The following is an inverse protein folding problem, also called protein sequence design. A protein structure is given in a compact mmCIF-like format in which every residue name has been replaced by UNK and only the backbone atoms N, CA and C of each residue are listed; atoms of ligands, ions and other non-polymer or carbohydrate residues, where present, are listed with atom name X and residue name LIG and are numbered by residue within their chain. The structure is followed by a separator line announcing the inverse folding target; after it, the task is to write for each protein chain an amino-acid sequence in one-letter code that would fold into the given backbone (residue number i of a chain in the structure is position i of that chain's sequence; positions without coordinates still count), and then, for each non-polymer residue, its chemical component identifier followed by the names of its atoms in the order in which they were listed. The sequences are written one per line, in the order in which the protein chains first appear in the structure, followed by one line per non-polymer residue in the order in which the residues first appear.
data_IF_656385011330
#
_entry.id   IF_656385011330
#
_cell.length_a   1.000
_cell.length_b   1.000
_cell.length_c   1.000
_cell.angle_alpha   90.00
_cell.angle_beta   90.00
_cell.angle_gamma   90.00
#
_symmetry.space_group_name_H-M   'P 1'
#
loop_
_entity.id
_entity.type
_entity.pdbx_description
1 polymer ?
#
# COMPACT_ATOMS: atom_id res chain seq x y z
N UNK A 1 8.90 -14.37 10.14
CA UNK A 1 7.35 -13.53 10.12
C UNK A 1 8.33 -12.41 10.81
N UNK A 2 8.49 -11.08 10.88
CA UNK A 2 8.91 -10.13 11.36
C UNK A 2 7.64 -9.38 11.49
N UNK A 3 7.35 -9.33 13.11
CA UNK A 3 6.19 -8.58 13.87
C UNK A 3 6.95 -7.14 14.41
N UNK A 4 7.11 -5.56 14.07
CA UNK A 4 6.61 -4.26 14.22
C UNK A 4 5.54 -3.75 15.39
N UNK A 5 6.21 -3.60 16.23
CA UNK A 5 5.34 -2.62 17.30
C UNK A 5 5.75 -0.93 17.40
N UNK A 6 4.81 -0.29 17.12
CA UNK A 6 5.00 1.13 17.19
C UNK A 6 4.63 1.69 18.43
N UNK A 7 4.89 2.32 19.59
CA UNK A 7 4.67 3.08 20.24
C UNK A 7 5.58 4.58 20.62
N UNK A 8 5.02 5.63 20.01
CA UNK A 8 5.63 6.83 19.75
C UNK A 8 6.55 7.12 18.28
N UNK A 9 7.12 7.94 18.41
CA UNK A 9 6.91 8.80 17.65
C UNK A 9 8.70 8.61 16.98
N UNK A 10 9.25 7.74 17.47
CA UNK A 10 10.88 6.70 17.17
C UNK A 10 10.54 5.54 15.86
N UNK A 11 9.48 4.88 16.68
CA UNK A 11 8.73 3.75 16.45
C UNK A 11 7.82 3.71 14.81
N UNK A 12 7.56 5.18 14.33
CA UNK A 12 6.21 5.84 13.36
C UNK A 12 7.55 5.39 11.84
N UNK A 13 8.69 6.31 12.39
CA UNK A 13 9.80 6.16 11.32
C UNK A 13 10.06 4.76 10.64
N UNK A 14 10.14 3.56 11.36
CA UNK A 14 10.81 2.22 11.24
C UNK A 14 9.78 1.82 9.96
N UNK A 15 8.22 2.61 10.55
CA UNK A 15 7.52 1.83 9.99
C UNK A 15 7.04 2.52 8.17
N UNK A 16 7.66 3.63 8.51
CA UNK A 16 7.25 4.29 7.30
C UNK A 16 8.40 3.84 6.15
N UNK A 17 10.05 3.65 7.13
CA UNK A 17 11.41 3.21 6.08
C UNK A 17 10.65 1.70 5.69
N UNK A 18 10.00 0.58 6.38
CA UNK A 18 9.26 -0.15 6.03
C UNK A 18 8.55 -0.60 4.98
N UNK A 19 7.54 0.20 4.78
CA UNK A 19 6.53 0.47 3.71
C UNK A 19 6.93 1.15 2.66
N UNK A 20 8.13 2.03 2.72
CA UNK A 20 8.89 2.27 1.79
C UNK A 20 9.84 1.56 0.91
N UNK A 21 10.31 0.56 1.90
CA UNK A 21 11.46 -0.32 1.31
C UNK A 21 10.39 -1.27 0.43
N UNK A 22 9.39 -1.67 0.93
CA UNK A 22 8.32 -2.91 0.24
C UNK A 22 7.65 -2.30 -0.59
N UNK A 23 7.53 -0.87 -0.97
CA UNK A 23 6.55 -0.61 -2.25
C UNK A 23 8.27 0.10 -3.21
N UNK A 24 9.07 -0.02 -2.56
CA UNK A 24 10.86 0.15 -3.23
C UNK A 24 10.93 -0.94 -4.01
N UNK A 25 10.61 -1.84 -3.43
CA UNK A 25 10.88 -3.58 -3.70
C UNK A 25 9.60 -3.74 -4.84
N UNK A 26 9.11 -3.67 -4.62
CA UNK A 26 7.99 -3.72 -5.89
C UNK A 26 8.06 -2.94 -6.70
N UNK A 27 8.67 -1.58 -7.13
CA UNK A 27 9.23 -0.83 -8.19
C UNK A 27 10.19 -1.79 -9.11
N UNK A 28 11.11 -2.07 -8.13
CA UNK A 28 11.88 -2.47 -9.07
C UNK A 28 11.70 -4.24 -9.40
N UNK A 29 10.97 -5.09 -9.02
CA UNK A 29 10.77 -6.26 -9.09
C UNK A 29 9.13 -6.25 -8.92
N UNK A 30 7.98 -5.94 -9.88
CA UNK A 30 6.70 -6.18 -9.25
C UNK A 30 6.07 -7.76 -9.70
N UNK A 31 5.58 -7.76 -8.34
CA UNK A 31 4.77 -8.75 -8.30
C UNK A 31 3.48 -9.08 -9.50
N UNK A 32 2.39 -9.93 -9.75
CA UNK A 32 1.85 -10.00 -10.42
C UNK A 32 0.68 -9.76 -10.22
N UNK A 33 0.41 -8.98 -8.55
CA UNK A 33 -0.92 -8.77 -7.48
C UNK A 33 -0.46 -8.56 -6.58
N UNK A 34 -0.80 -7.02 -6.06
CA UNK A 34 -0.77 -6.15 -4.86
C UNK A 34 -2.19 -5.82 -4.72
N UNK A 35 -2.94 -6.15 -3.67
CA UNK A 35 -3.84 -5.90 -2.95
C UNK A 35 -3.35 -4.66 -1.79
N UNK A 36 -4.19 -3.71 -1.26
CA UNK A 36 -3.72 -2.66 -0.42
C UNK A 36 -5.74 -2.71 0.13
N UNK A 37 -5.91 -2.81 1.66
CA UNK A 37 -6.94 -3.11 2.28
C UNK A 37 -6.99 -1.96 3.33
N UNK A 38 -7.44 -1.27 3.45
CA UNK A 38 -7.64 0.14 4.22
C UNK A 38 -9.28 0.27 4.07
N UNK A 39 -10.00 0.65 5.35
CA UNK A 39 -10.72 1.33 5.93
C UNK A 39 -10.87 2.44 5.72
N UNK A 40 -9.89 2.97 5.46
CA UNK A 40 -9.30 4.77 5.62
C UNK A 40 -8.06 4.80 4.98
N UNK A 41 -8.47 5.30 3.78
CA UNK A 41 -6.80 5.54 2.61
C UNK A 41 -6.54 7.11 2.59
N UNK A 42 -5.79 7.62 2.70
CA UNK A 42 -5.28 9.15 2.36
C UNK A 42 -4.11 9.02 1.33
N UNK A 43 -4.14 9.96 0.12
CA UNK A 43 -2.88 9.75 -0.55
C UNK A 43 -1.51 10.18 -0.06
N UNK A 44 -1.18 9.47 0.58
CA UNK A 44 0.16 9.76 1.49
C UNK A 44 1.05 9.59 0.60
N UNK A 45 2.65 10.58 1.24
CA UNK A 45 3.76 10.60 0.53
C UNK A 45 4.06 9.22 1.37
N UNK A 46 5.02 7.86 0.24
CA UNK A 46 5.19 7.12 0.52
C UNK A 46 6.17 6.28 0.46
N UNK A 47 6.85 6.86 -0.36
CA UNK A 47 8.74 7.05 -0.36
C UNK A 47 8.96 9.00 -0.60
N UNK A 48 10.09 8.99 0.10
CA UNK A 48 11.12 10.22 0.52
C UNK A 48 11.88 9.59 -0.92
N UNK A 49 11.77 10.52 -1.99
CA UNK A 49 12.35 10.25 -3.03
C UNK A 49 12.87 12.22 -3.18
N UNK A 50 12.88 12.77 -1.89
CA UNK A 50 13.00 14.20 -2.38
C UNK A 50 14.27 15.09 -2.80
N UNK A 51 15.58 13.29 -2.35
CA UNK A 51 16.80 13.60 -2.81
C UNK A 51 17.51 13.13 -3.91
N UNK A 52 16.36 12.45 -4.79
CA UNK A 52 16.61 12.05 -5.98
C UNK A 52 17.39 10.57 -5.81
N UNK A 53 17.33 9.41 -4.34
CA UNK A 53 18.19 8.81 -3.73
C UNK A 53 18.08 7.47 -4.64
N UNK A 54 16.84 7.15 -5.22
CA UNK A 54 16.22 6.29 -5.97
C UNK A 54 16.79 5.94 -7.58
N UNK A 55 17.56 7.37 -7.86
CA UNK A 55 17.70 7.51 -9.64
C UNK A 55 18.27 6.71 -9.83
N UNK A 56 19.41 5.87 -9.61
CA UNK A 56 19.89 4.60 -9.66
C UNK A 56 19.91 3.66 -10.02
N UNK A 57 18.70 3.13 -9.28
CA UNK A 57 17.79 2.06 -9.42
C UNK A 57 16.23 2.13 -9.99
N UNK A 58 15.72 3.28 -10.10
CA UNK A 58 14.75 3.19 -10.43
C UNK A 58 14.81 4.68 -11.16
N UNK A 59 15.40 4.70 -12.43
CA UNK A 59 15.82 6.37 -13.42
C UNK A 59 14.61 6.91 -13.87
N UNK A 60 13.18 6.15 -14.08
CA UNK A 60 11.98 7.14 -14.19
C UNK A 60 11.75 8.15 -12.93
N UNK A 61 11.89 7.51 -11.38
CA UNK A 61 10.89 7.77 -10.44
C UNK A 61 11.34 9.08 -10.11
N UNK A 62 10.68 10.69 -10.59
CA UNK A 62 11.32 11.95 -9.68
C UNK A 62 11.67 12.35 -8.42
N UNK A 63 12.53 13.08 -8.58
CA UNK A 63 12.99 13.74 -7.16
C UNK A 63 11.86 14.59 -6.69
N UNK A 64 10.94 13.91 -6.05
CA UNK A 64 10.31 14.56 -4.83
C UNK A 64 9.97 13.34 -4.49
N UNK A 65 9.27 13.62 -3.20
CA UNK A 65 8.00 12.92 -2.44
C UNK A 65 6.70 11.89 -3.84
N UNK A 66 6.82 10.80 -3.33
CA UNK A 66 6.14 10.08 -4.16
C UNK A 66 5.12 9.56 -3.39
N UNK A 67 3.59 9.78 -4.06
CA UNK A 67 2.48 9.15 -3.08
C UNK A 67 2.15 8.21 -3.37
N UNK A 68 1.12 7.53 -2.49
CA UNK A 68 0.40 5.99 -2.88
C UNK A 68 0.16 5.91 -3.51
N UNK A 69 -0.80 6.90 -4.31
CA UNK A 69 -1.68 6.61 -5.36
C UNK A 69 -0.78 6.34 -7.00
N UNK A 70 0.85 7.22 -6.86
CA UNK A 70 1.35 7.28 -7.69
C UNK A 70 2.11 6.44 -7.51
N UNK A 71 2.25 5.59 -7.00
CA UNK A 71 3.17 4.01 -6.61
C UNK A 71 2.18 2.59 -6.91
N UNK A 72 1.08 3.13 -6.71
CA UNK A 72 -0.06 2.05 -7.31
C UNK A 72 -0.61 1.68 -8.55
N UNK A 73 -0.46 3.14 -9.34
CA UNK A 73 -0.82 3.28 -10.98
C UNK A 73 0.48 2.94 -11.28
N UNK A 74 1.50 3.16 -11.09
CA UNK A 74 2.82 2.57 -11.95
C UNK A 74 3.31 1.17 -11.96
N UNK A 75 2.68 0.76 -10.40
CA UNK A 75 3.02 -1.12 -10.31
C UNK A 75 1.93 -1.60 -11.25
N UNK A 76 0.81 -0.43 -11.66
CA UNK A 76 -0.39 -1.30 -12.68
C UNK A 76 -0.13 -1.16 -14.02
N UNK A 77 0.91 -0.07 -14.83
CA UNK A 77 1.40 0.19 -15.57
C UNK A 77 2.23 -0.88 -16.15
N UNK A 78 3.18 -1.48 -14.58
CA UNK A 78 4.27 -2.46 -14.95
C UNK A 78 3.73 -4.15 -15.42
N UNK A 79 2.42 -4.01 -14.74
CA UNK A 79 1.94 -5.07 -15.31
C UNK A 79 1.19 -5.79 -14.04
N UNK A 80 1.31 -5.17 -12.69
CA UNK A 80 0.87 -5.73 -11.93
C UNK A 80 -0.99 -5.66 -11.72
N UNK A 81 -1.80 -6.91 -11.53
CA UNK A 81 -3.01 -6.75 -10.72
C UNK A 81 -2.91 -6.11 -9.64
N UNK A 82 -3.21 -4.49 -9.64
CA UNK A 82 -3.12 -3.84 -8.55
C UNK A 82 -4.88 -3.86 -8.07
N UNK A 83 -5.31 -4.07 -7.16
CA UNK A 83 -6.37 -3.62 -6.17
C UNK A 83 -6.24 -2.46 -4.82
N UNK A 84 -7.55 -2.05 -5.12
CA UNK A 84 -7.34 -1.14 -3.50
C UNK A 84 -8.66 -1.58 -3.29
N UNK A 85 -8.42 -1.79 -1.84
CA UNK A 85 -9.79 -2.26 -1.44
C UNK A 85 -10.25 -1.59 0.07
N UNK A 86 -11.72 -0.41 -0.25
CA UNK A 86 -11.48 0.51 0.81
C UNK A 86 -13.45 0.70 0.93
N UNK A 87 -13.29 1.34 2.29
CA UNK A 87 -15.36 1.72 2.75
C UNK A 87 -15.64 2.91 1.45
N UNK A 88 -16.55 3.28 1.12
CA UNK A 88 -17.68 4.05 0.50
C UNK A 88 -17.23 5.60 2.01
N UNK A 89 -16.29 6.05 2.45
CA UNK A 89 -16.01 7.09 3.22
C UNK A 89 -15.71 8.62 2.65
N UNK A 90 -16.01 10.13 2.70
CA UNK A 90 -15.59 11.07 2.42
C UNK A 90 -13.95 10.86 2.55
N UNK A 91 -13.09 10.60 3.39
CA UNK A 91 -12.03 10.70 3.80
C UNK A 91 -11.53 9.98 2.32
N UNK A 92 -11.66 9.10 2.18
CA UNK A 92 -11.34 8.20 1.05
C UNK A 92 -11.43 8.70 -0.44
N UNK A 93 -12.14 10.01 -0.71
CA UNK A 93 -13.07 10.48 -2.06
C UNK A 93 -11.52 10.50 -3.01
N UNK A 94 -10.74 11.54 -2.22
CA UNK A 94 -10.02 11.63 -2.85
C UNK A 94 -8.80 11.03 -3.63
N UNK A 95 -8.59 9.89 -2.54
CA UNK A 95 -7.60 8.90 -3.24
C UNK A 95 -8.52 8.10 -3.96
N UNK A 96 -10.25 7.76 -4.02
CA UNK A 96 -10.69 6.86 -5.09
C UNK A 96 -10.74 7.72 -6.08
N UNK A 97 -10.31 8.75 -6.16
CA UNK A 97 -10.48 9.56 -7.27
C UNK A 97 -9.54 9.99 -8.21
N UNK A 98 -8.12 9.72 -7.49
CA UNK A 98 -6.85 9.43 -7.99
C UNK A 98 -6.86 8.37 -8.54
N UNK A 99 -7.00 7.51 -8.05
CA UNK A 99 -7.01 5.95 -8.92
C UNK A 99 -7.99 5.65 -9.65
N UNK A 100 -9.00 6.25 -10.15
CA UNK A 100 -9.89 6.25 -10.86
C UNK A 100 -10.07 7.57 -12.40
N UNK A 101 -9.20 8.63 -11.72
CA UNK A 101 -8.82 9.52 -12.65
C UNK A 101 -8.11 9.46 -13.85
N UNK A 102 -9.08 9.25 -15.07
CA UNK A 102 -9.16 8.98 -16.19
C UNK A 102 -8.14 9.67 -17.39
N UNK A 103 -7.32 11.05 -16.67
CA UNK A 103 -6.13 11.74 -17.04
C UNK A 103 -5.01 10.63 -17.58
N UNK A 104 -4.61 9.80 -17.48
CA UNK A 104 -3.02 9.24 -17.99
C UNK A 104 -3.95 7.94 -18.90
N UNK A 105 -3.68 8.11 -19.78
CA UNK A 105 -3.97 6.64 -20.84
C UNK A 105 -3.00 5.35 -19.74
N UNK A 106 -3.30 4.13 -19.85
CA UNK A 106 -3.17 3.48 -19.35
C UNK A 106 -3.28 2.26 -18.45
N UNK A 107 -3.01 0.73 -17.83
CA UNK A 107 -3.49 0.00 -16.66
C UNK A 107 -3.08 0.93 -15.65
N UNK A 108 -4.73 0.41 -14.81
CA UNK A 108 -4.67 1.32 -13.85
C UNK A 108 -5.47 0.34 -12.39
N UNK A 109 -4.99 0.67 -10.82
CA UNK A 109 -5.34 0.23 -10.17
C UNK A 109 -7.08 -0.09 -10.17
N UNK A 110 -7.45 -1.58 -9.75
CA UNK A 110 -8.72 -1.85 -9.62
C UNK A 110 -9.00 -1.55 -8.45
N UNK A 111 -10.16 -0.21 -8.44
CA UNK A 111 -10.98 0.25 -6.61
C UNK A 111 -11.73 -0.43 -6.30
N UNK A 112 -12.58 -1.15 -5.40
CA UNK A 112 -13.03 -2.18 -4.85
C UNK A 112 -13.89 -1.51 -3.86
N UNK A 113 -15.18 -1.36 -3.46
CA UNK A 113 -15.65 -0.45 -2.61
C UNK A 113 -16.24 -1.94 -1.68
N UNK A 114 -16.00 -2.02 0.16
CA UNK A 114 -16.65 -3.03 0.62
C UNK A 114 -16.62 -2.30 1.91
N UNK A 115 -18.26 -2.12 2.30
CA UNK A 115 -18.24 -0.88 3.65
C UNK A 115 -18.10 -2.14 4.78
N UNK A 116 -17.76 -3.36 4.56
CA UNK A 116 -17.89 -4.10 5.51
C UNK A 116 -16.13 -4.25 6.26
N UNK A 117 -15.32 -3.78 5.16
CA UNK A 117 -14.05 -3.86 5.46
C UNK A 117 -13.44 -2.93 6.61
N UNK A 118 -12.83 -4.39 7.37
CA UNK A 118 -12.16 -3.82 8.68
C UNK A 118 -10.64 -3.94 8.64
N UNK A 119 -10.18 -4.53 8.21
CA UNK A 119 -8.38 -5.39 7.61
C UNK A 119 -7.81 -3.98 7.08
N UNK A 120 -6.67 -4.01 7.37
CA UNK A 120 -5.81 -2.91 7.01
C UNK A 120 -4.30 -3.77 6.89
N UNK A 121 -4.28 -3.72 5.58
CA UNK A 121 -2.68 -4.30 5.29
C UNK A 121 -2.39 -4.43 3.38
N UNK A 122 -1.31 -4.51 3.13
CA UNK A 122 -1.19 -5.22 2.03
C UNK A 122 -0.52 -6.60 1.83
N UNK A 123 -0.89 -7.28 0.46
CA UNK A 123 -0.40 -8.66 0.60
C UNK A 123 -0.36 -8.33 -1.06
N UNK A 124 0.81 -9.00 -1.31
CA UNK A 124 1.50 -9.29 -2.63
C UNK A 124 2.09 -10.46 -2.77
N UNK A 125 2.57 -11.35 -3.63
CA UNK A 125 2.97 -12.06 -3.81
C UNK A 125 3.93 -12.72 -3.38
N UNK A 126 5.15 -12.00 -2.41
CA UNK A 126 6.60 -12.13 -1.54
C UNK A 126 6.04 -11.44 -0.40
N UNK A 127 5.03 -10.72 -0.25
CA UNK A 127 4.71 -10.17 1.58
C UNK A 127 3.55 -10.48 1.75
N UNK A 128 3.12 -10.07 2.83
CA UNK A 128 1.90 -9.72 3.46
C UNK A 128 2.19 -8.68 4.63
N UNK A 129 1.54 -7.36 4.83
CA UNK A 129 1.46 -7.02 5.81
C UNK A 129 -0.20 -6.64 6.24
N UNK A 130 -0.14 -6.97 7.49
CA UNK A 130 -1.07 -6.61 8.33
C UNK A 130 -0.73 -5.89 9.65
N UNK A 131 -2.14 -5.24 10.37
CA UNK A 131 -1.84 -4.65 11.38
C UNK A 131 -3.22 -3.82 11.60
N UNK A 132 -3.33 -3.05 12.68
CA UNK A 132 -3.88 -2.05 12.93
C UNK A 132 -3.85 -0.30 12.32
N UNK A 133 -2.90 -0.14 11.68
CA UNK A 133 -2.21 1.00 10.57
C UNK A 133 -3.17 0.84 9.15
N UNK A 134 -4.25 1.85 9.41
CA UNK A 134 -4.72 2.69 7.94
C UNK A 134 -3.32 3.33 7.87
N UNK A 135 -3.60 3.63 5.88
CA UNK A 135 -3.12 4.56 4.75
C UNK A 135 -3.02 5.41 4.91
N UNK A 136 -3.17 6.12 6.39
CA UNK A 136 -3.78 7.71 6.85
C UNK A 136 -2.52 8.39 7.00
N UNK A 137 -2.63 9.63 6.87
CA UNK A 137 -1.49 10.76 6.93
C UNK A 137 -0.41 10.49 8.27
N UNK A 138 0.86 10.14 8.22
CA UNK A 138 1.91 9.60 9.19
C UNK A 138 1.99 10.76 10.11
N UNK A 139 1.40 12.12 9.88
CA UNK A 139 2.20 13.60 10.17
C UNK A 139 0.92 13.50 11.82
N UNK A 140 1.81 13.16 13.09
CA UNK A 140 1.24 13.24 14.56
C UNK A 140 -0.14 12.76 14.87
N UNK A 141 -0.34 11.42 15.17
CA UNK A 141 -0.76 11.63 16.82
C UNK A 141 -1.06 10.39 17.10
N UNK A 142 -0.39 9.79 17.97
CA UNK A 142 -0.56 9.23 19.00
C UNK A 142 -0.91 7.55 19.15
N UNK A 143 -1.00 7.22 18.37
CA UNK A 143 -1.33 6.06 18.06
C UNK A 143 -0.17 4.77 18.14
N UNK A 144 -0.45 3.61 18.71
CA UNK A 144 0.10 2.36 19.14
C UNK A 144 0.05 1.56 17.60
N UNK A 145 0.97 1.38 16.72
CA UNK A 145 0.19 0.99 15.88
C UNK A 145 1.06 -0.29 15.67
N UNK A 146 0.77 -1.42 16.02
CA UNK A 146 1.16 -3.10 15.44
C UNK A 146 1.14 -3.48 14.21
N UNK A 147 2.02 -3.33 13.56
CA UNK A 147 2.43 -4.08 11.89
C UNK A 147 3.09 -5.53 12.04
N UNK A 148 2.51 -6.89 11.33
CA UNK A 148 3.56 -7.65 10.96
C UNK A 148 3.93 -7.68 9.63
N UNK A 149 4.64 -8.17 9.08
CA UNK A 149 5.56 -9.09 8.16
C UNK A 149 5.61 -10.31 8.10
N UNK A 150 5.10 -10.72 7.21
CA UNK A 150 5.05 -12.16 6.73
C UNK A 150 5.69 -11.99 5.30
N UNK A 151 6.94 -13.13 4.90
CA UNK A 151 7.47 -13.29 3.73
C UNK A 151 7.12 -14.95 3.47
N UNK A 152 6.26 -15.62 4.55
CA UNK A 152 6.28 -16.81 4.01
C UNK A 152 4.91 -17.31 2.64
N UNK A 153 5.73 -18.04 1.54
CA UNK A 153 4.77 -18.36 1.04
C UNK A 153 3.30 -19.20 1.16
N UNK A 154 2.92 -19.77 1.99
CA UNK A 154 1.46 -20.60 2.56
C UNK A 154 1.34 -19.66 3.38
N UNK A 155 1.49 -18.80 4.12
CA UNK A 155 0.70 -17.85 5.07
C UNK A 155 0.46 -16.52 3.83
N UNK A 156 1.11 -16.05 3.25
CA UNK A 156 0.79 -14.97 1.72
C UNK A 156 -0.31 -16.30 1.23
N UNK A 157 -0.60 -16.80 0.51
CA UNK A 157 -1.68 -17.58 -0.28
C UNK A 157 -2.68 -17.80 0.99
N UNK A 158 -2.56 -17.88 1.81
CA UNK A 158 -3.71 -17.88 2.81
C UNK A 158 -4.62 -17.18 3.24
N UNK A 159 -3.23 -15.69 2.91
CA UNK A 159 -4.04 -14.39 3.39
C UNK A 159 -4.69 -14.12 2.22
N UNK A 160 -4.24 -14.25 0.91
CA UNK A 160 -5.34 -14.40 -0.71
C UNK A 160 -6.70 -14.98 -0.02
N UNK A 161 -6.23 -15.82 -0.38
CA UNK A 161 -7.67 -16.89 0.11
C UNK A 161 -8.73 -16.25 1.16
N UNK A 162 -8.01 -16.21 2.08
CA UNK A 162 -9.19 -15.18 3.63
C UNK A 162 -9.66 -13.92 2.81
N UNK A 163 -8.73 -13.01 2.10
CA UNK A 163 -9.58 -12.08 1.93
C UNK A 163 -10.28 -11.99 0.54
N UNK A 164 -10.39 -12.76 -0.17
CA UNK A 164 -11.47 -13.56 -1.23
C UNK A 164 -12.48 -13.63 -0.78
N UNK A 165 -12.45 -14.83 0.67
CA UNK A 165 -13.83 -15.08 1.38
C UNK A 165 -14.63 -14.15 1.99
N UNK A 166 -13.22 -13.50 2.38
CA UNK A 166 -14.20 -12.12 3.82
C UNK A 166 -14.72 -11.15 2.34
N UNK A 167 -14.44 -10.78 1.89
CA UNK A 167 -14.60 -9.44 1.18
C UNK A 167 -15.16 -9.73 -0.29
N UNK A 168 -15.46 -11.21 -0.68
CA UNK A 168 -15.43 -11.46 -1.62
C UNK A 168 -15.58 -10.94 -3.05
N UNK A 169 -14.54 -10.80 -3.27
CA UNK A 169 -12.90 -10.39 -4.39
C UNK A 169 -12.69 -11.10 -5.47
N UNK A 170 -12.73 -10.69 -6.33
CA UNK A 170 -12.69 -11.58 -7.60
C UNK A 170 -11.23 -12.18 -8.15
#
# INVERSE_FOLDING_TARGET
MRRIITAGAGETRQLTDLVQNLLVSELLAPSSRLWVLSPWISDIVVIDNASGQFKSVLPALPARPIRLTEVLTELARRGSDVRVIMRDEPRNAITGQRLTDLAPVGPRPTLLIRNTLHDKGMVSDRFHVHGSMNFTFFGQRVNQEGVTVVSDPDQIARAWVEYQNRYQLP
#
